data_IF_462074968634
#
_entry.id   IF_462074968634
#
_cell.length_a   1.000
_cell.length_b   1.000
_cell.length_c   1.000
_cell.angle_alpha   90.00
_cell.angle_beta   90.00
_cell.angle_gamma   90.00
#
_symmetry.space_group_name_H-M   'P 1'
#
loop_
_entity.id
_entity.type
_entity.pdbx_description
1 polymer ?
#
# COMPACT_ATOMS: atom_id res chain seq x y z
N UNK A 1 13.02 -18.26 -18.20
CA UNK A 1 12.16 -18.71 -17.40
C UNK A 1 11.52 -17.25 -17.32
N UNK A 2 10.35 -17.52 -16.83
CA UNK A 2 8.88 -16.71 -17.06
C UNK A 2 8.92 -15.80 -15.78
N UNK A 3 9.05 -14.09 -16.12
CA UNK A 3 8.90 -13.05 -15.40
C UNK A 3 7.73 -13.43 -14.76
N UNK A 4 7.62 -12.88 -13.24
CA UNK A 4 6.76 -12.26 -12.69
C UNK A 4 6.13 -10.75 -12.25
N UNK A 5 5.16 -10.28 -12.52
CA UNK A 5 4.37 -9.33 -11.93
C UNK A 5 3.83 -9.33 -10.71
N UNK A 6 4.00 -8.84 -9.67
CA UNK A 6 3.83 -8.29 -8.21
C UNK A 6 3.37 -6.85 -8.45
N UNK A 7 2.60 -6.53 -7.37
CA UNK A 7 2.10 -5.19 -7.45
C UNK A 7 1.35 -4.99 -6.10
N UNK A 8 1.46 -4.34 -5.46
CA UNK A 8 0.51 -3.55 -4.81
C UNK A 8 -0.40 -2.81 -4.96
N UNK A 9 -1.67 -3.16 -4.52
CA UNK A 9 -2.96 -1.90 -5.01
C UNK A 9 -3.24 -0.86 -4.67
N UNK A 10 -3.33 -0.12 -3.39
CA UNK A 10 -3.42 1.36 -3.17
C UNK A 10 -2.30 2.05 -3.46
N UNK A 11 -2.26 3.07 -4.00
CA UNK A 11 -0.73 3.54 -4.63
C UNK A 11 -0.32 3.06 -6.35
N UNK A 12 -0.08 1.92 -6.85
CA UNK A 12 0.23 1.73 -7.59
C UNK A 12 -0.80 1.97 -8.38
N UNK A 13 -2.46 0.97 -8.57
CA UNK A 13 -3.30 0.67 -8.82
C UNK A 13 -4.11 1.81 -8.95
N UNK A 14 -4.66 2.01 -7.67
CA UNK A 14 -5.48 2.61 -7.58
C UNK A 14 -5.48 4.26 -6.74
N UNK A 15 -6.20 5.27 -6.39
CA UNK A 15 -5.89 6.43 -5.96
C UNK A 15 -6.37 6.42 -4.40
N UNK A 16 -7.16 5.50 -3.98
CA UNK A 16 -7.86 5.35 -3.12
C UNK A 16 -7.00 5.05 -1.86
N UNK A 17 -7.45 5.31 -0.68
CA UNK A 17 -7.21 4.28 0.84
C UNK A 17 -8.27 3.87 1.40
N UNK A 18 -8.66 2.81 1.25
CA UNK A 18 -10.12 2.10 1.10
C UNK A 18 -10.43 2.26 2.61
N UNK A 19 -9.42 2.10 3.36
CA UNK A 19 -9.69 2.00 4.95
C UNK A 19 -9.69 3.13 5.85
N UNK A 20 -9.40 4.17 4.88
CA UNK A 20 -9.42 5.82 5.53
C UNK A 20 -10.36 6.30 5.26
N UNK A 21 -11.36 6.08 3.94
CA UNK A 21 -12.42 6.86 3.11
C UNK A 21 -13.60 6.01 3.71
N UNK A 22 -13.65 4.71 4.23
CA UNK A 22 -14.36 3.99 4.64
C UNK A 22 -14.82 4.59 6.30
N UNK A 23 -13.49 4.77 6.75
CA UNK A 23 -13.79 5.22 8.52
C UNK A 23 -13.79 6.41 8.20
N UNK A 24 -13.58 7.48 7.30
CA UNK A 24 -13.77 9.15 6.92
C UNK A 24 -15.68 8.91 6.68
N UNK A 25 -16.12 7.72 6.24
CA UNK A 25 -17.53 7.85 5.55
C UNK A 25 -18.53 7.76 6.77
N UNK A 26 -18.24 6.40 7.73
CA UNK A 26 -18.92 6.06 8.70
C UNK A 26 -18.72 6.62 10.11
N UNK A 27 -17.93 7.24 10.74
CA UNK A 27 -17.48 7.39 11.65
C UNK A 27 -17.11 8.92 11.72
N UNK A 28 -18.18 9.68 12.81
CA UNK A 28 -17.97 11.08 12.82
C UNK A 28 -16.54 11.64 13.24
N UNK A 29 -15.90 12.54 12.42
CA UNK A 29 -14.48 13.32 12.34
C UNK A 29 -13.73 11.78 11.68
N UNK A 30 -14.32 11.13 10.99
CA UNK A 30 -13.45 9.57 10.73
C UNK A 30 -11.94 9.94 10.03
N UNK A 31 -11.67 10.94 9.08
CA UNK A 31 -10.62 11.12 8.52
C UNK A 31 -9.35 11.25 10.02
N UNK A 32 -9.96 12.49 10.64
CA UNK A 32 -9.05 12.79 11.70
C UNK A 32 -8.53 11.38 12.95
N UNK A 33 -9.83 10.46 12.71
CA UNK A 33 -9.77 9.57 13.51
C UNK A 33 -8.61 8.76 13.23
N UNK A 34 -8.76 8.35 11.81
CA UNK A 34 -8.17 7.37 11.19
C UNK A 34 -6.30 7.67 10.99
N UNK A 35 -6.55 9.18 10.70
CA UNK A 35 -4.85 9.27 10.77
C UNK A 35 -4.79 9.14 12.31
N UNK A 36 -4.41 9.16 13.09
CA UNK A 36 -4.28 9.38 14.30
C UNK A 36 -4.13 7.62 14.93
N UNK A 37 -5.05 6.79 14.38
CA UNK A 37 -4.68 5.53 14.44
C UNK A 37 -3.70 4.86 13.24
N UNK A 38 -3.37 5.88 12.24
CA UNK A 38 -2.34 5.15 11.11
C UNK A 38 -1.16 5.71 11.63
N UNK A 39 -1.51 6.44 12.13
CA UNK A 39 0.63 7.12 12.57
C UNK A 39 0.86 6.31 13.93
N UNK A 40 -0.03 5.97 14.65
CA UNK A 40 -0.03 5.15 16.12
C UNK A 40 0.46 3.77 15.50
N UNK A 41 0.02 2.92 14.36
CA UNK A 41 0.80 1.87 13.62
C UNK A 41 1.75 1.46 12.99
N UNK A 42 1.86 3.03 12.50
CA UNK A 42 3.51 3.02 12.21
C UNK A 42 4.54 3.17 13.18
N UNK A 43 4.36 3.81 14.51
CA UNK A 43 5.18 3.94 15.57
C UNK A 43 5.11 2.41 16.18
N UNK A 44 3.86 1.65 16.37
CA UNK A 44 3.80 0.15 16.60
C UNK A 44 5.22 -0.79 15.69
N UNK A 45 5.14 -0.24 14.60
CA UNK A 45 5.89 -1.20 13.58
C UNK A 45 7.01 -0.77 13.68
N UNK A 46 7.42 0.61 13.27
CA UNK A 46 8.88 0.84 12.89
C UNK A 46 9.27 1.25 14.02
N UNK A 47 9.11 2.23 14.78
CA UNK A 47 9.88 2.86 15.91
C UNK A 47 9.91 1.55 17.00
N UNK A 48 9.03 0.64 17.28
CA UNK A 48 8.64 0.52 18.75
C UNK A 48 8.77 -1.10 18.05
N UNK A 49 8.71 -1.65 17.02
CA UNK A 49 8.80 -2.75 16.51
C UNK A 49 8.35 -4.00 17.59
N UNK A 50 7.21 -3.30 17.65
CA UNK A 50 6.35 -4.46 19.14
C UNK A 50 6.22 -5.44 18.34
N UNK A 51 7.40 -6.88 19.30
CA UNK A 51 7.01 -8.36 19.29
C UNK A 51 5.85 -8.59 18.59
N UNK A 52 5.73 -9.66 17.17
CA UNK A 52 4.74 -10.15 16.68
C UNK A 52 3.71 -9.02 16.04
N UNK A 53 3.63 -7.58 15.93
CA UNK A 53 3.22 -6.66 14.94
C UNK A 53 3.31 -6.17 13.69
N UNK A 54 3.00 -6.13 12.85
CA UNK A 54 3.35 -5.51 12.04
C UNK A 54 2.58 -4.50 10.73
N UNK A 55 3.17 -3.78 9.90
CA UNK A 55 2.59 -2.85 9.45
C UNK A 55 1.24 -2.96 8.40
N UNK A 56 0.49 -1.87 8.44
CA UNK A 56 -0.59 -2.58 7.79
C UNK A 56 -1.90 -2.61 9.09
N UNK A 57 -1.57 -2.42 10.10
CA UNK A 57 -2.53 -3.36 10.81
C UNK A 57 -3.90 -2.34 11.34
N UNK A 58 -3.80 -0.95 11.01
CA UNK A 58 -4.38 0.16 11.23
C UNK A 58 -5.94 -0.31 10.96
N UNK A 59 -6.06 -0.86 9.30
CA UNK A 59 -7.43 -1.61 9.03
C UNK A 59 -8.02 -2.16 10.48
N UNK A 60 -7.45 -3.28 10.67
CA UNK A 60 -7.60 -4.23 11.81
C UNK A 60 -7.96 -3.29 13.26
N UNK A 61 -7.16 -2.12 13.87
CA UNK A 61 -7.25 -1.09 15.30
C UNK A 61 -8.44 -0.78 14.47
N UNK A 62 -9.29 -0.70 13.42
CA UNK A 62 -10.52 0.37 13.51
C UNK A 62 -11.67 -0.47 13.28
N UNK A 63 -11.57 -1.80 12.69
CA UNK A 63 -13.06 -2.81 12.83
C UNK A 63 -13.99 -2.78 14.44
N UNK A 64 -13.56 -2.83 15.46
CA UNK A 64 -14.41 -2.28 16.42
C UNK A 64 -15.12 -1.05 16.87
N UNK A 65 -14.55 0.13 15.82
CA UNK A 65 -15.24 1.23 15.62
C UNK A 65 -16.15 0.92 14.57
N UNK A 66 -15.64 0.43 13.50
CA UNK A 66 -16.89 0.81 12.52
C UNK A 66 -18.15 -0.35 12.73
N UNK A 67 -17.64 -1.05 13.61
CA UNK A 67 -19.13 -2.28 14.33
C UNK A 67 -19.61 -1.66 15.30
N UNK A 68 -19.15 -0.47 15.94
CA UNK A 68 -19.92 0.34 16.91
C UNK A 68 -20.25 1.40 15.75
N UNK A 69 -20.33 1.78 14.78
CA UNK A 69 -21.17 2.54 14.21
C UNK A 69 -22.06 1.68 12.95
N UNK A 70 -22.24 0.03 13.53
CA UNK A 70 -23.07 -0.59 12.65
C UNK A 70 -22.73 -0.56 11.24
N UNK A 71 -21.45 -0.78 10.87
CA UNK A 71 -20.96 -0.81 9.73
C UNK A 71 -21.25 -2.31 9.26
N UNK A 72 -21.47 -2.84 8.01
CA UNK A 72 -21.59 -4.00 7.50
C UNK A 72 -20.76 -4.61 6.65
N UNK A 73 -20.74 -5.68 6.28
CA UNK A 73 -19.90 -5.99 4.80
C UNK A 73 -20.50 -5.72 3.79
N UNK A 74 -21.85 -5.80 3.78
CA UNK A 74 -22.79 -5.07 2.64
C UNK A 74 -22.42 -3.68 2.25
N UNK A 75 -22.27 -2.92 3.53
CA UNK A 75 -22.11 -1.25 3.31
C UNK A 75 -20.92 -1.02 2.74
N UNK A 76 -19.58 -2.02 2.99
CA UNK A 76 -18.08 -1.80 2.90
C UNK A 76 -18.12 -2.12 1.36
N UNK A 77 -18.60 -3.15 1.12
CA UNK A 77 -18.63 -3.60 -0.55
C UNK A 77 -19.14 -2.33 -1.54
N UNK A 78 -20.44 -2.24 -0.94
CA UNK A 78 -21.11 -1.02 -2.11
C UNK A 78 -20.11 0.58 -1.70
N UNK A 79 -19.80 0.88 -0.74
CA UNK A 79 -19.10 2.04 -0.86
C UNK A 79 -17.67 1.89 -1.52
N UNK A 80 -16.77 0.29 -1.57
CA UNK A 80 -15.93 0.40 -2.49
C UNK A 80 -16.05 0.52 -3.88
N UNK A 81 -17.32 -0.24 -4.45
CA UNK A 81 -18.13 -0.37 -5.50
C UNK A 81 -17.97 1.11 -6.28
N UNK A 82 -18.63 2.05 -5.75
CA UNK A 82 -19.27 3.25 -5.67
C UNK A 82 -18.13 4.45 -5.79
N UNK A 83 -16.78 4.05 -4.79
CA UNK A 83 -15.75 5.37 -4.58
C UNK A 83 -14.14 4.95 -5.20
N UNK A 84 -14.29 3.62 -6.10
CA UNK A 84 -12.90 3.43 -6.65
C UNK A 84 -12.74 4.18 -8.12
N UNK A 85 -11.21 4.40 -7.74
CA UNK A 85 -10.55 5.61 -8.27
C UNK A 85 -9.30 5.06 -9.02
N UNK A 86 -9.26 4.88 -9.60
CA UNK A 86 -8.33 3.59 -11.02
C UNK A 86 -7.04 5.58 -11.23
N UNK A 87 -5.30 4.58 -10.98
CA UNK A 87 -4.75 5.21 -11.57
C UNK A 87 -5.30 5.32 -13.06
N UNK A 88 -4.83 6.28 -14.12
CA UNK A 88 -5.32 6.47 -14.93
C UNK A 88 -4.25 5.86 -15.88
N UNK A 89 -5.09 4.66 -16.60
CA UNK A 89 -4.77 3.59 -17.74
C UNK A 89 -4.34 2.34 -16.90
N UNK A 90 -4.94 1.75 -15.32
CA UNK A 90 -4.40 0.92 -14.67
C UNK A 90 -5.03 -0.35 -15.47
N UNK A 91 -6.37 -0.15 -16.05
CA UNK A 91 -7.29 -1.53 -17.05
C UNK A 91 -6.30 -1.64 -18.13
N UNK A 92 -5.83 -1.05 -18.45
CA UNK A 92 -5.11 -0.69 -20.37
C UNK A 92 -3.66 -1.83 -19.15
N UNK A 93 -3.33 -1.11 -18.96
CA UNK A 93 -1.56 -1.61 -18.05
C UNK A 93 -1.69 -3.02 -17.51
N UNK A 94 -2.58 -3.13 -16.69
CA UNK A 94 -3.23 -4.95 -16.26
C UNK A 94 -3.23 -5.87 -17.15
N UNK A 95 -4.35 -5.12 -18.00
CA UNK A 95 -4.68 -6.46 -18.82
C UNK A 95 -3.34 -6.55 -20.45
N UNK A 96 -2.94 -5.79 -20.66
CA UNK A 96 -0.85 -5.93 -21.27
C UNK A 96 -0.50 -6.60 -20.15
N UNK A 97 -0.28 -6.30 -18.92
CA UNK A 97 0.89 -7.16 -18.34
C UNK A 97 0.33 -8.51 -18.36
N UNK A 98 -1.31 -9.27 -17.86
CA UNK A 98 -1.87 -10.59 -17.91
C UNK A 98 -1.33 -10.92 -18.85
N UNK A 99 -1.30 -10.82 -20.43
CA UNK A 99 -1.09 -11.17 -21.40
C UNK A 99 0.75 -11.77 -21.70
N UNK A 100 1.82 -10.68 -20.79
CA UNK A 100 2.79 -10.78 -20.49
C UNK A 100 3.37 -12.20 -19.73
N UNK A 101 2.51 -11.63 -18.48
CA UNK A 101 3.55 -12.87 -17.56
C UNK A 101 2.18 -13.18 -16.67
N UNK A 102 2.75 -14.03 -15.64
CA UNK A 102 1.58 -14.42 -14.65
C UNK A 102 1.79 -12.98 -13.80
N UNK A 103 0.68 -12.22 -13.37
CA UNK A 103 0.48 -10.99 -12.34
C UNK A 103 -0.28 -11.53 -11.29
N UNK A 104 0.14 -10.82 -10.39
CA UNK A 104 -0.66 -10.78 -9.08
C UNK A 104 -0.78 -8.95 -8.25
N UNK A 105 -1.78 -9.36 -7.62
CA UNK A 105 -2.08 -8.18 -6.19
C UNK A 105 -2.00 -8.79 -5.17
N UNK A 106 -0.78 -7.59 -4.25
CA UNK A 106 -0.69 -7.87 -3.11
C UNK A 106 -1.27 -6.80 -1.99
N UNK A 107 -2.34 -6.64 -1.59
CA UNK A 107 -3.18 -5.27 -0.65
C UNK A 107 -3.10 -6.03 0.01
N UNK A 108 -3.20 -4.81 1.39
CA UNK A 108 -3.34 -4.49 2.67
C UNK A 108 -5.06 -4.45 2.85
N UNK A 109 -5.29 -4.05 2.09
CA UNK A 109 -7.32 -3.54 1.89
C UNK A 109 -8.07 -4.94 2.04
N UNK A 110 -9.27 -4.76 2.21
CA UNK A 110 -10.28 -5.90 3.04
C UNK A 110 -10.74 -6.27 1.37
N UNK A 111 -11.08 -7.49 1.21
CA UNK A 111 -10.89 -8.47 0.29
C UNK A 111 -12.49 -7.59 -0.89
N UNK A 112 -13.33 -7.23 -0.16
CA UNK A 112 -14.53 -6.31 -0.56
C UNK A 112 -13.95 -5.42 -1.70
N UNK A 113 -13.18 -4.77 -1.25
CA UNK A 113 -12.59 -3.95 -2.15
C UNK A 113 -11.99 -4.25 -3.22
N UNK A 114 -11.12 -4.94 -2.76
CA UNK A 114 -10.15 -5.87 -3.91
C UNK A 114 -11.27 -6.34 -5.09
N UNK A 115 -12.20 -7.38 -4.54
CA UNK A 115 -13.26 -7.99 -5.62
C UNK A 115 -13.98 -6.68 -6.50
N UNK A 116 -14.02 -5.35 -6.01
CA UNK A 116 -14.54 -4.10 -6.97
C UNK A 116 -13.78 -3.95 -8.00
N UNK A 117 -12.27 -3.64 -7.47
CA UNK A 117 -11.33 -3.00 -7.81
C UNK A 117 -10.80 -4.00 -9.24
N UNK A 118 -10.85 -5.48 -8.99
CA UNK A 118 -10.86 -6.51 -10.13
C UNK A 118 -11.79 -6.56 -11.01
N UNK A 119 -13.25 -6.43 -10.77
CA UNK A 119 -14.47 -6.30 -11.19
C UNK A 119 -13.95 -5.55 -12.77
N UNK A 120 -13.71 -3.48 -12.26
CA UNK A 120 -13.29 -2.67 -12.77
C UNK A 120 -12.04 -2.96 -14.02
N UNK A 121 -11.12 -4.10 -13.63
CA UNK A 121 -9.90 -3.89 -13.98
C UNK A 121 -10.14 -5.40 -14.86
N UNK A 122 -10.92 -5.99 -15.04
CA UNK A 122 -10.84 -7.20 -15.76
C UNK A 122 -9.56 -8.46 -15.05
N UNK A 123 -9.44 -8.02 -13.83
CA UNK A 123 -8.37 -9.05 -13.34
C UNK A 123 -8.27 -10.36 -12.43
N UNK A 124 -8.10 -11.49 -12.51
CA UNK A 124 -8.46 -12.90 -11.69
C UNK A 124 -8.51 -12.57 -10.47
N UNK A 125 -9.68 -12.39 -10.00
CA UNK A 125 -9.46 -12.44 -7.98
C UNK A 125 -8.65 -13.25 -7.37
N UNK A 126 -8.32 -14.64 -7.92
CA UNK A 126 -7.72 -15.87 -7.22
C UNK A 126 -6.08 -15.34 -7.37
N UNK A 127 -5.97 -14.15 -8.00
CA UNK A 127 -4.72 -14.24 -8.23
C UNK A 127 -4.23 -12.93 -7.74
N UNK A 128 -4.81 -12.36 -5.98
CA UNK A 128 -4.91 -11.52 -5.09
C UNK A 128 -4.49 -12.11 -3.75
N UNK A 129 -4.34 -11.35 -3.45
CA UNK A 129 -3.65 -11.44 -1.86
C UNK A 129 -4.52 -10.00 -1.07
N UNK A 130 -5.12 -10.69 -0.59
CA UNK A 130 -6.14 -9.15 0.21
C UNK A 130 -6.40 -9.87 2.09
N UNK A 131 -6.68 -9.03 2.69
CA UNK A 131 -7.19 -9.04 4.14
C UNK A 131 -8.60 -9.53 3.95
N UNK A 132 -8.81 -10.42 4.61
CA UNK A 132 -10.18 -11.26 4.43
C UNK A 132 -10.60 -11.08 5.64
N UNK A 133 -12.03 -10.44 5.54
CA UNK A 133 -12.95 -9.61 6.27
C UNK A 133 -14.42 -10.49 6.35
N UNK A 134 -14.75 -10.70 6.99
CA UNK A 134 -17.04 -10.93 7.88
C UNK A 134 -16.64 -10.16 8.96
N UNK A 135 -16.74 -8.81 8.48
CA UNK A 135 -17.39 -7.76 9.66
C UNK A 135 -18.60 -8.29 10.53
N UNK A 136 -19.75 -8.81 9.79
CA UNK A 136 -21.41 -8.90 9.72
C UNK A 136 -21.10 -10.08 11.27
N UNK A 137 -19.98 -10.94 11.38
CA UNK A 137 -20.31 -12.07 12.11
C UNK A 137 -19.70 -12.05 13.55
N UNK A 138 -19.24 -10.52 14.02
CA UNK A 138 -19.14 -10.25 15.58
C UNK A 138 -20.19 -9.65 15.89
N UNK A 139 -20.55 -9.85 17.20
CA UNK A 139 -21.63 -9.54 18.32
C UNK A 139 -20.60 -8.50 18.62
N UNK A 140 -21.90 -7.18 19.37
CA UNK A 140 -21.24 -6.07 19.91
C UNK A 140 -22.09 -5.96 21.22
N UNK A 141 -22.28 -5.78 22.36
CA UNK A 141 -23.24 -5.56 23.26
C UNK A 141 -23.48 -3.97 23.04
N UNK A 142 -24.55 -3.29 23.52
CA UNK A 142 -24.88 -2.14 23.86
C UNK A 142 -23.86 -1.84 24.56
N UNK A 143 -23.66 -2.30 25.51
CA UNK A 143 -22.59 -1.44 26.87
C UNK A 143 -21.10 -0.96 25.82
N UNK A 144 -20.84 -1.98 25.25
CA UNK A 144 -19.46 -2.13 24.25
C UNK A 144 -19.62 -1.07 23.07
N UNK A 145 -20.52 -0.73 22.60
CA UNK A 145 -21.39 -0.01 21.32
C UNK A 145 -21.31 1.27 21.91
N UNK A 146 -21.60 1.97 23.26
CA UNK A 146 -21.64 3.06 23.46
C UNK A 146 -20.33 3.52 24.17
N UNK A 147 -19.26 2.69 24.21
CA UNK A 147 -18.20 2.69 25.13
C UNK A 147 -17.24 3.13 24.01
N UNK A 148 -17.26 2.45 22.85
CA UNK A 148 -16.71 2.48 22.03
C UNK A 148 -16.61 4.15 20.96
N UNK A 149 -17.83 4.59 21.27
CA UNK A 149 -18.16 5.58 20.67
C UNK A 149 -17.92 6.52 21.22
N UNK A 150 -17.46 6.16 22.95
CA UNK A 150 -16.71 7.72 24.06
C UNK A 150 -15.50 7.18 23.91
N UNK A 151 -15.11 6.45 23.24
CA UNK A 151 -13.57 6.09 23.16
C UNK A 151 -12.80 7.05 21.68
N UNK A 152 -14.12 6.97 21.05
CA UNK A 152 -13.71 7.48 19.75
C UNK A 152 -13.38 9.10 20.18
N UNK A 153 -14.39 9.47 20.97
CA UNK A 153 -14.44 10.87 20.88
C UNK A 153 -13.09 11.28 22.00
N UNK A 154 -12.78 10.52 22.65
CA UNK A 154 -11.67 10.75 23.51
C UNK A 154 -10.19 10.64 22.60
N UNK A 155 -9.97 9.92 21.37
CA UNK A 155 -9.13 9.42 20.36
C UNK A 155 -9.15 10.66 19.37
N UNK A 156 -10.09 11.15 19.34
CA UNK A 156 -10.36 12.86 18.71
C UNK A 156 -9.96 14.01 19.27
N UNK A 157 -9.68 13.86 21.14
CA UNK A 157 -9.42 15.33 21.86
C UNK A 157 -7.74 14.37 22.28
N UNK A 158 -7.01 13.45 21.50
CA UNK A 158 -5.46 13.12 22.46
C UNK A 158 -4.63 14.01 21.01
N UNK A 159 -3.52 14.57 21.22
CA UNK A 159 -2.61 15.23 20.76
C UNK A 159 -2.24 14.47 19.85
N UNK A 160 -1.95 14.93 18.69
CA UNK A 160 -1.37 14.23 17.10
C UNK A 160 -0.02 13.52 17.85
N UNK A 161 0.31 12.94 16.83
CA UNK A 161 1.31 12.00 16.83
C UNK A 161 2.19 12.90 15.86
N UNK A 162 3.16 13.19 15.91
CA UNK A 162 4.09 13.91 15.44
C UNK A 162 5.98 12.93 15.28
N UNK A 163 5.88 12.21 13.79
CA UNK A 163 7.27 11.90 14.05
C UNK A 163 8.24 12.66 12.87
N UNK A 164 9.00 12.92 13.36
CA UNK A 164 10.37 13.11 12.59
C UNK A 164 11.10 12.50 11.98
N UNK A 165 11.23 12.37 10.49
CA UNK A 165 12.30 11.62 9.44
C UNK A 165 13.32 11.00 10.00
N UNK A 166 14.00 11.91 11.30
CA UNK A 166 15.11 11.06 12.08
C UNK A 166 14.65 9.89 13.21
N UNK A 167 13.67 10.39 13.05
CA UNK A 167 12.63 9.41 14.41
C UNK A 167 13.26 7.37 14.10
N UNK A 168 14.13 7.14 14.81
CA UNK A 168 14.38 5.84 15.16
C UNK A 168 14.06 4.89 15.93
N UNK A 169 13.69 5.33 17.41
CA UNK A 169 13.20 4.83 18.51
C UNK A 169 12.15 6.22 19.05
N UNK A 170 12.16 5.14 20.57
CA UNK A 170 10.79 5.81 21.25
C UNK A 170 11.32 6.97 22.13
N UNK A 171 12.91 7.58 22.02
CA UNK A 171 13.88 8.46 22.82
C UNK A 171 13.62 9.61 21.41
N UNK A 172 13.36 9.69 20.42
CA UNK A 172 13.15 10.68 19.54
C UNK A 172 11.64 11.68 19.78
N UNK A 173 11.00 10.86 20.38
CA UNK A 173 9.60 11.37 20.87
C UNK A 173 8.86 12.50 21.44
N UNK A 174 8.48 13.42 21.39
CA UNK A 174 8.21 13.98 21.97
C UNK A 174 7.45 13.47 23.23
N UNK A 175 7.15 14.30 24.41
CA UNK A 175 6.46 14.18 25.47
C UNK A 175 4.96 14.15 25.29
N UNK A 176 4.15 14.51 24.26
CA UNK A 176 2.73 14.92 24.16
C UNK A 176 2.82 13.90 23.18
N UNK A 177 3.48 13.12 22.25
CA UNK A 177 3.19 11.97 21.18
C UNK A 177 3.74 10.52 22.35
N UNK A 178 4.49 10.33 23.44
CA UNK A 178 4.36 9.35 24.25
C UNK A 178 3.16 9.26 24.66
N UNK A 179 2.63 10.38 25.30
CA UNK A 179 1.17 10.59 26.02
C UNK A 179 0.48 10.08 25.12
N UNK A 180 0.10 10.34 23.88
CA UNK A 180 -0.96 10.07 23.54
C UNK A 180 -0.56 8.44 23.09
N UNK A 181 0.26 8.14 22.23
CA UNK A 181 0.79 6.36 22.48
C UNK A 181 0.53 5.64 23.59
N UNK A 182 1.11 6.16 24.62
CA UNK A 182 0.71 5.17 25.80
C UNK A 182 -1.15 5.66 26.12
N UNK A 183 -1.46 6.16 25.76
CA UNK A 183 -3.16 6.43 25.95
C UNK A 183 -3.56 5.26 25.31
N UNK A 184 -3.09 5.02 23.51
CA UNK A 184 -3.81 4.70 22.55
C UNK A 184 -3.45 2.90 23.00
N UNK A 185 -2.27 2.82 23.85
CA UNK A 185 -1.92 1.01 24.24
C UNK A 185 -2.89 0.74 25.28
N UNK A 186 -3.25 1.86 26.29
CA UNK A 186 -4.23 0.94 27.36
C UNK A 186 -5.57 1.37 26.75
N UNK A 187 -6.18 2.25 25.53
CA UNK A 187 -7.11 1.52 25.05
C UNK A 187 -7.22 0.20 23.90
N UNK A 188 -6.28 0.26 23.23
CA UNK A 188 -6.11 -1.24 22.28
C UNK A 188 -5.79 -2.68 23.20
N UNK A 189 -4.79 -2.48 23.78
CA UNK A 189 -4.27 -4.21 24.89
C UNK A 189 -4.74 -3.93 26.13
N UNK A 190 -5.46 -3.03 26.84
CA UNK A 190 -5.71 -3.09 27.77
C UNK A 190 -7.65 -2.52 28.32
N UNK A 191 -8.26 -1.82 27.21
CA UNK A 191 -9.73 -1.70 27.37
C UNK A 191 -10.41 -2.44 26.30
N UNK A 192 -10.28 -2.47 25.39
CA UNK A 192 -10.61 -3.38 23.89
C UNK A 192 -10.57 -4.58 23.79
N UNK A 193 -9.22 -4.86 24.52
CA UNK A 193 -8.88 -6.61 24.88
C UNK A 193 -9.50 -7.18 25.65
N UNK A 194 -10.68 -6.38 26.55
CA UNK A 194 -11.14 -7.11 27.30
C UNK A 194 -12.90 -7.17 27.23
N UNK A 195 -13.10 -6.62 25.83
CA UNK A 195 -14.48 -7.25 25.20
C UNK A 195 -14.68 -8.19 24.55
N UNK A 196 -15.80 -8.53 23.96
CA UNK A 196 -16.20 -9.37 22.87
C UNK A 196 -15.68 -9.30 22.24
N UNK A 197 -15.68 -8.35 21.47
CA UNK A 197 -15.27 -7.90 20.23
C UNK A 197 -13.61 -8.27 20.09
N UNK A 198 -12.72 -7.99 21.17
CA UNK A 198 -11.17 -8.43 21.22
C UNK A 198 -11.22 -9.02 20.45
N UNK A 199 -11.65 -10.41 20.18
CA UNK A 199 -11.57 -11.86 18.82
C UNK A 199 -11.15 -11.71 17.65
N UNK A 200 -11.88 -10.17 17.44
CA UNK A 200 -11.34 -9.48 15.92
C UNK A 200 -10.06 -9.10 15.61
N UNK A 201 -8.97 -9.01 16.82
CA UNK A 201 -7.64 -9.04 16.50
C UNK A 201 -6.99 -9.99 16.87
N UNK A 202 -7.60 -11.32 16.52
CA UNK A 202 -6.58 -13.19 16.64
C UNK A 202 -7.44 -13.25 15.10
N UNK A 203 -8.57 -12.61 14.83
CA UNK A 203 -9.01 -13.17 13.70
C UNK A 203 -9.34 -12.49 12.06
N UNK A 204 -8.63 -11.49 12.09
CA UNK A 204 -8.71 -10.34 11.17
C UNK A 204 -6.77 -10.39 11.17
N UNK A 205 -6.08 -10.91 10.10
CA UNK A 205 -4.87 -10.87 9.78
C UNK A 205 -4.10 -9.71 8.32
N UNK A 206 -4.13 -8.54 8.78
CA UNK A 206 -3.77 -7.79 7.76
C UNK A 206 -2.77 -8.00 6.97
N UNK A 207 -2.97 -7.97 5.45
CA UNK A 207 -1.46 -8.50 4.20
C UNK A 207 -1.38 -7.24 4.18
N UNK A 208 -0.28 -6.83 5.17
CA UNK A 208 0.47 -6.18 5.23
C UNK A 208 2.19 -6.28 5.66
N UNK A 209 2.65 -5.69 5.42
CA UNK A 209 4.37 -5.83 6.02
C UNK A 209 4.81 -7.49 5.41
N UNK A 210 5.54 -7.92 6.48
CA UNK A 210 5.99 -9.64 6.28
C UNK A 210 4.93 -10.65 5.61
N UNK A 211 3.71 -9.89 5.73
CA UNK A 211 2.55 -11.01 4.82
C UNK A 211 2.79 -10.43 3.59
N UNK A 212 2.95 -9.36 3.00
CA UNK A 212 2.59 -9.27 1.72
C UNK A 212 4.29 -9.91 1.14
N UNK A 213 5.82 -10.18 1.95
CA UNK A 213 6.53 -10.71 1.69
C UNK A 213 6.44 -12.11 1.53
N UNK A 214 5.83 -12.92 2.78
CA UNK A 214 4.87 -13.82 2.21
C UNK A 214 3.83 -14.43 1.31
N UNK A 215 3.28 -13.48 1.00
CA UNK A 215 2.23 -14.12 -0.50
C UNK A 215 3.39 -13.95 -1.95
N UNK A 216 4.53 -12.99 -1.90
CA UNK A 216 5.05 -13.26 -2.95
C UNK A 216 6.40 -14.80 -2.98
N UNK A 217 6.38 -15.37 -1.69
CA UNK A 217 7.03 -16.63 -1.49
C UNK A 217 6.19 -17.79 -2.05
N UNK A 218 4.43 -17.59 -1.75
CA UNK A 218 3.50 -18.09 -1.79
C UNK A 218 3.68 -18.19 -3.35
N UNK A 219 3.27 -17.10 -4.33
CA UNK A 219 3.08 -16.95 -5.54
C UNK A 219 4.53 -17.91 -6.18
N UNK A 220 6.18 -17.54 -6.25
CA UNK A 220 7.03 -18.18 -5.87
C UNK A 220 7.07 -19.39 -6.11
N UNK A 221 6.21 -20.20 -4.67
CA UNK A 221 6.60 -21.53 -4.52
C UNK A 221 4.77 -22.29 -5.50
N UNK A 222 3.92 -21.51 -6.19
CA UNK A 222 2.84 -22.48 -6.66
C UNK A 222 3.03 -22.23 -8.01
N UNK A 223 4.16 -21.11 -8.59
CA UNK A 223 4.49 -21.03 -9.65
C UNK A 223 6.27 -21.53 -10.31
N UNK A 224 6.32 -22.57 -9.23
CA UNK A 224 7.54 -23.20 -9.62
C UNK A 224 8.57 -22.08 -9.79
N UNK A 225 9.14 -21.18 -9.63
CA UNK A 225 9.69 -19.77 -9.73
C UNK A 225 10.94 -19.74 -8.67
N UNK A 226 11.61 -18.51 -8.89
CA UNK A 226 12.60 -17.78 -8.41
C UNK A 226 12.00 -16.82 -8.24
N UNK A 227 12.86 -15.72 -7.03
CA UNK A 227 12.51 -14.19 -6.75
C UNK A 227 13.07 -13.52 -7.68
N UNK A 228 13.79 -13.91 -8.11
CA UNK A 228 14.72 -13.31 -9.17
C UNK A 228 14.17 -13.22 -10.68
N UNK A 229 13.24 -13.79 -10.56
CA UNK A 229 12.11 -13.20 -12.37
C UNK A 229 11.05 -12.79 -11.36
N UNK A 230 11.01 -12.12 -10.45
CA UNK A 230 9.60 -11.06 -9.95
C UNK A 230 10.15 -9.56 -10.29
N UNK A 231 9.13 -9.00 -10.41
CA UNK A 231 9.21 -7.26 -10.28
C UNK A 231 7.82 -7.04 -9.65
N UNK A 232 8.37 -6.44 -8.43
CA UNK A 232 7.53 -5.80 -7.46
C UNK A 232 7.45 -4.03 -7.48
N UNK A 233 6.35 -3.44 -7.30
CA UNK A 233 5.21 -2.48 -7.11
C UNK A 233 5.30 -2.15 -5.73
N UNK A 234 5.70 -1.42 -5.43
CA UNK A 234 4.83 -1.08 -3.69
C UNK A 234 4.67 0.95 -3.45
N UNK A 235 4.14 1.41 -2.71
CA UNK A 235 4.27 2.79 -2.80
C UNK A 235 4.52 3.16 -1.16
N UNK A 236 4.40 2.55 0.10
CA UNK A 236 4.12 2.82 1.29
C UNK A 236 5.20 1.60 2.29
N UNK A 237 4.94 1.83 3.81
CA UNK A 237 5.51 0.96 4.80
C UNK A 237 5.05 -0.14 4.54
N UNK A 238 4.02 -0.47 4.33
CA UNK A 238 3.44 -1.80 4.19
C UNK A 238 3.77 -3.08 2.87
N UNK A 239 4.86 -2.44 2.06
CA UNK A 239 5.60 -2.60 1.28
C UNK A 239 7.00 -3.03 1.65
N UNK A 240 7.71 -2.10 2.79
CA UNK A 240 9.06 -2.25 3.19
C UNK A 240 9.64 -3.69 3.27
N UNK A 241 9.43 -5.17 3.76
CA UNK A 241 9.30 -6.34 3.72
C UNK A 241 9.58 -6.66 2.58
N UNK A 242 8.51 -6.84 1.40
CA UNK A 242 8.19 -7.77 0.37
C UNK A 242 9.83 -6.45 -1.05
N UNK A 243 9.81 -5.32 -0.80
CA UNK A 243 10.72 -4.37 -1.77
C UNK A 243 11.89 -4.72 -1.42
N UNK A 244 12.51 -5.34 -0.27
CA UNK A 244 13.58 -5.91 0.65
C UNK A 244 13.83 -7.13 -0.25
N UNK A 245 12.84 -8.21 0.09
CA UNK A 245 13.16 -9.45 0.03
C UNK A 245 13.18 -9.61 -1.69
N UNK A 246 12.44 -8.74 -2.58
CA UNK A 246 12.64 -8.75 -4.18
C UNK A 246 14.44 -7.78 -4.06
N UNK A 247 14.28 -7.18 -3.81
CA UNK A 247 15.59 -6.45 -4.61
C UNK A 247 16.83 -7.67 -4.21
N UNK A 248 16.55 -8.07 -2.56
CA UNK A 248 17.93 -8.57 -2.13
C UNK A 248 18.29 -10.28 -2.96
N UNK A 249 17.12 -10.45 -2.66
CA UNK A 249 16.88 -11.93 -3.47
C UNK A 249 16.80 -11.77 -5.83
N UNK A 250 17.51 -11.01 -6.15
CA UNK A 250 18.12 -10.28 -7.42
C UNK A 250 17.05 -10.03 -8.54
N UNK A 251 15.38 -10.07 -7.83
CA UNK A 251 14.70 -9.42 -8.43
C UNK A 251 14.47 -8.14 -8.56
N UNK A 252 13.32 -7.29 -8.92
CA UNK A 252 13.39 -5.55 -8.80
C UNK A 252 12.36 -5.18 -8.49
N UNK A 253 12.41 -4.40 -7.78
CA UNK A 253 11.66 -3.63 -6.33
C UNK A 253 11.85 -2.34 -7.18
N UNK A 254 10.64 -1.83 -6.92
CA UNK A 254 10.42 -0.07 -7.58
C UNK A 254 9.17 0.16 -6.52
N UNK A 255 9.62 1.61 -6.16
CA UNK A 255 8.55 2.57 -5.77
C UNK A 255 8.18 2.97 -6.41
N UNK A 256 6.37 3.07 -6.49
CA UNK A 256 5.88 3.88 -7.26
C UNK A 256 5.04 4.97 -6.49
N UNK A 257 4.94 6.25 -7.03
CA UNK A 257 4.53 7.48 -6.27
C UNK A 257 5.01 7.55 -4.76
N UNK A 258 6.00 6.45 -4.09
CA UNK A 258 5.70 5.72 -2.79
C UNK A 258 6.56 7.31 -1.66
N UNK A 259 6.27 6.51 -0.94
CA UNK A 259 6.87 7.52 0.37
C UNK A 259 8.41 7.53 1.07
N UNK A 260 8.04 7.66 1.65
CA UNK A 260 10.01 7.43 2.25
C UNK A 260 10.27 6.14 2.37
N UNK A 261 8.74 5.64 3.08
CA UNK A 261 9.68 3.89 3.76
C UNK A 261 9.90 3.46 2.37
N UNK A 262 9.23 3.38 1.03
CA UNK A 262 9.00 2.74 -0.40
C UNK A 262 10.34 2.74 -1.00
N UNK A 263 10.18 4.50 -0.89
CA UNK A 263 11.84 4.59 -1.83
C UNK A 263 13.31 4.80 -1.45
N UNK A 264 13.41 4.58 0.13
CA UNK A 264 14.24 4.15 1.07
C UNK A 264 14.91 2.41 0.73
N UNK A 265 13.38 1.89 0.43
CA UNK A 265 13.44 0.23 0.36
C UNK A 265 13.78 -0.51 -1.26
N UNK A 266 13.89 0.58 -1.99
CA UNK A 266 13.59 0.07 -3.70
C UNK A 266 14.62 0.56 -4.40
N UNK A 267 14.85 0.02 -5.49
CA UNK A 267 16.11 0.28 -6.31
C UNK A 267 15.67 1.50 -7.19
N UNK A 268 14.43 1.32 -7.82
CA UNK A 268 13.92 2.59 -9.00
C UNK A 268 13.12 2.96 -7.84
N UNK A 269 12.56 4.82 -8.20
CA UNK A 269 11.57 5.51 -7.84
C UNK A 269 11.04 5.90 -8.84
N UNK A 270 9.82 5.32 -9.23
CA UNK A 270 8.65 5.95 -10.25
C UNK A 270 7.74 7.46 -9.53
N UNK A 271 7.82 8.20 -11.03
CA UNK A 271 7.19 9.31 -10.31
C UNK A 271 5.79 9.88 -11.60
N UNK A 272 4.54 9.42 -11.49
CA UNK A 272 3.47 8.96 -12.73
C UNK A 272 1.99 9.03 -11.99
N UNK A 273 1.51 9.99 -12.80
CA UNK A 273 -0.05 9.82 -12.67
C UNK A 273 -0.31 8.79 -13.88
N UNK A 274 -0.15 8.15 -14.42
CA UNK A 274 -0.43 7.32 -15.27
C UNK A 274 0.65 5.67 -15.66
N UNK A 275 -0.67 5.00 -15.32
CA UNK A 275 -0.01 3.40 -15.16
C UNK A 275 1.15 2.94 -16.35
N UNK A 276 0.52 3.30 -17.64
CA UNK A 276 1.86 2.54 -18.88
C UNK A 276 3.09 2.64 -18.38
N UNK A 277 3.61 3.29 -17.55
CA UNK A 277 4.97 3.12 -16.91
C UNK A 277 5.39 1.77 -16.50
N UNK A 278 4.74 1.61 -15.72
CA UNK A 278 4.22 0.13 -15.04
C UNK A 278 4.42 -0.91 -16.14
N UNK A 279 3.72 -0.80 -17.32
CA UNK A 279 3.97 -1.78 -18.30
C UNK A 279 4.99 -1.70 -18.88
N UNK A 280 5.73 -0.29 -19.70
CA UNK A 280 7.15 -0.51 -20.55
C UNK A 280 7.90 -0.91 -19.41
N UNK A 281 8.66 -0.80 -17.78
CA UNK A 281 9.44 -1.31 -16.93
C UNK A 281 9.01 -2.97 -17.32
N UNK A 282 7.71 -3.71 -16.89
CA UNK A 282 7.64 -4.69 -16.77
C UNK A 282 8.04 -5.52 -18.13
N UNK A 283 7.70 -5.05 -19.29
CA UNK A 283 8.03 -5.33 -20.90
C UNK A 283 9.66 -5.01 -20.59
N UNK A 284 10.35 -4.80 -20.45
CA UNK A 284 11.71 -4.19 -20.19
C UNK A 284 12.40 -5.84 -19.61
N UNK A 285 11.67 -5.71 -17.85
CA UNK A 285 12.19 -6.93 -17.24
C UNK A 285 12.44 -8.15 -17.80
N UNK A 286 11.18 -8.09 -18.39
CA UNK A 286 10.29 -9.67 -19.07
C UNK A 286 11.63 -9.83 -20.46
N UNK A 287 11.98 -8.85 -20.95
CA UNK A 287 12.60 -9.10 -21.95
C UNK A 287 14.11 -9.20 -21.62
N UNK A 288 14.77 -8.48 -21.11
CA UNK A 288 16.07 -8.07 -20.94
C UNK A 288 16.78 -8.42 -19.48
N UNK A 289 16.02 -8.86 -18.48
CA UNK A 289 16.04 -9.07 -17.00
C UNK A 289 16.36 -7.72 -16.45
N UNK A 290 16.53 -8.09 -14.82
CA UNK A 290 16.67 -7.03 -14.24
C UNK A 290 18.35 -5.99 -14.64
N UNK A 291 19.87 -6.10 -14.94
CA UNK A 291 20.19 -5.80 -15.37
C UNK A 291 20.39 -4.89 -16.26
N UNK A 292 19.76 -4.84 -17.31
CA UNK A 292 19.93 -4.17 -18.42
C UNK A 292 18.47 -3.44 -18.35
N UNK A 293 17.39 -4.22 -17.93
CA UNK A 293 16.72 -2.78 -17.77
C UNK A 293 17.26 -1.57 -16.61
N UNK A 294 17.49 -2.31 -15.62
CA UNK A 294 18.50 -1.00 -14.84
C UNK A 294 19.02 0.16 -15.78
N UNK A 295 19.94 -0.82 -16.70
CA UNK A 295 20.63 -0.04 -18.14
C UNK A 295 19.94 1.08 -18.79
N UNK A 296 18.74 0.89 -18.47
CA UNK A 296 17.80 1.25 -19.48
C UNK A 296 16.99 2.36 -19.02
N UNK A 297 16.59 2.16 -17.58
CA UNK A 297 16.18 3.17 -16.58
C UNK A 297 17.04 4.39 -16.20
N UNK A 298 18.46 3.86 -15.68
CA UNK A 298 19.49 4.84 -15.78
C UNK A 298 19.37 6.17 -17.12
N UNK A 299 19.51 5.30 -18.49
CA UNK A 299 19.45 6.37 -19.46
C UNK A 299 18.03 6.33 -20.18
N UNK A 300 16.88 6.91 -19.16
CA UNK A 300 15.48 6.47 -19.53
C UNK A 300 15.26 8.04 -20.16
N UNK A 301 14.73 8.02 -21.59
CA UNK A 301 14.42 9.14 -22.56
C UNK A 301 13.74 8.24 -23.92
N UNK A 302 13.32 9.14 -24.67
CA UNK A 302 12.59 8.84 -25.59
C UNK A 302 13.33 7.89 -26.44
N UNK A 303 14.38 8.10 -27.04
CA UNK A 303 15.64 8.30 -27.94
C UNK A 303 15.78 6.16 -27.35
N UNK A 304 16.32 6.36 -26.59
CA UNK A 304 16.48 5.20 -25.82
C UNK A 304 15.82 3.64 -25.61
N UNK A 305 14.35 4.96 -25.17
CA UNK A 305 12.67 3.25 -25.59
C UNK A 305 12.79 3.46 -27.06
N UNK A 306 12.89 3.95 -27.78
CA UNK A 306 12.90 3.42 -29.17
C UNK A 306 13.57 2.80 -29.71
N UNK A 307 14.65 2.84 -29.00
CA UNK A 307 15.79 1.48 -29.65
C UNK A 307 16.29 0.33 -28.82
N UNK A 308 15.20 0.23 -27.75
CA UNK A 308 15.53 -0.54 -27.03
C UNK A 308 14.67 -2.26 -27.45
N UNK A 309 14.10 -2.50 -28.34
CA UNK A 309 13.16 -3.50 -29.02
C UNK A 309 12.26 -3.71 -27.94
N UNK A 310 11.54 -2.90 -27.53
CA UNK A 310 9.95 -3.07 -26.30
C UNK A 310 9.29 -2.98 -27.15
N UNK A 311 8.14 -3.54 -26.82
CA UNK A 311 6.45 -3.54 -27.49
C UNK A 311 6.71 -2.38 -28.30
N UNK A 312 6.08 -2.66 -29.77
CA UNK A 312 6.10 -0.97 -29.97
C UNK A 312 4.83 -0.40 -30.06
N UNK A 313 3.58 -1.57 -29.77
CA UNK A 313 2.29 -1.01 -30.02
C UNK A 313 2.31 -0.38 -28.12
N UNK A 314 2.80 -1.10 -27.36
CA UNK A 314 3.10 -0.26 -25.81
C UNK A 314 3.58 0.95 -25.86
N UNK A 315 5.02 0.85 -26.71
CA UNK A 315 5.67 2.08 -26.60
C UNK A 315 5.39 3.33 -27.57
N UNK A 316 4.64 2.97 -28.71
CA UNK A 316 3.28 4.22 -29.24
C UNK A 316 2.45 4.98 -28.12
N UNK A 317 1.71 3.51 -27.81
CA UNK A 317 0.75 4.48 -26.99
C UNK A 317 1.14 5.24 -25.36
N UNK A 318 2.43 4.70 -24.72
CA UNK A 318 2.97 5.51 -23.81
C UNK A 318 3.36 6.79 -24.12
N UNK A 319 4.27 6.61 -25.85
CA UNK A 319 4.77 8.14 -25.73
C UNK A 319 4.09 9.05 -26.13
N UNK A 320 2.49 8.29 -26.87
CA UNK A 320 1.45 9.21 -27.26
C UNK A 320 0.79 9.75 -26.08
N UNK A 321 0.58 9.11 -25.29
CA UNK A 321 -0.05 9.52 -23.97
C UNK A 321 0.99 10.67 -23.07
N UNK A 322 2.03 10.46 -23.21
CA UNK A 322 3.10 11.36 -22.15
C UNK A 322 3.62 12.76 -23.16
N UNK A 323 2.98 12.82 -24.28
CA UNK A 323 3.51 13.98 -25.36
C UNK A 323 4.93 14.31 -25.27
N UNK A 324 5.63 12.62 -25.46
CA UNK A 324 6.87 12.55 -25.61
C UNK A 324 7.60 12.99 -24.09
N UNK A 325 6.66 14.00 -23.54
CA UNK A 325 7.68 13.83 -21.90
C UNK A 325 7.52 13.35 -20.66
N UNK A 326 8.67 12.44 -20.81
CA UNK A 326 8.75 10.96 -20.12
C UNK A 326 8.19 11.74 -18.40
N UNK A 327 7.65 10.11 -18.14
CA UNK A 327 7.34 10.31 -16.65
C UNK A 327 8.64 10.34 -15.80
N UNK A 328 8.95 10.75 -14.76
CA UNK A 328 10.17 10.71 -13.65
C UNK A 328 10.27 9.35 -12.87
N UNK A 329 11.93 8.88 -13.48
CA UNK A 329 12.08 7.79 -13.22
C UNK A 329 13.42 7.74 -13.28
N UNK A 330 13.38 7.37 -11.69
CA UNK A 330 15.12 7.52 -11.25
C UNK A 330 15.41 6.15 -10.67
N UNK A 331 16.76 6.08 -10.68
CA UNK A 331 17.69 4.52 -9.71
C UNK A 331 17.88 5.06 -8.02
N UNK A 332 17.54 4.89 -7.01
CA UNK A 332 17.51 5.01 -6.12
C UNK A 332 19.50 4.71 -5.58
N UNK A 333 20.26 6.01 -5.06
CA UNK A 333 21.18 6.06 -4.81
C UNK A 333 21.34 6.71 -4.15
N UNK A 334 22.68 6.17 -2.44
CA UNK A 334 22.37 7.06 -1.02
C UNK A 334 22.89 8.49 -1.88
N UNK A 335 22.85 8.73 -2.84
CA UNK A 335 23.43 10.36 -3.29
C UNK A 335 22.21 11.56 -3.51
N UNK A 336 20.95 10.77 -3.71
CA UNK A 336 20.09 11.28 -4.37
C UNK A 336 18.33 10.90 -3.44
N UNK A 337 18.64 9.93 -2.66
CA UNK A 337 17.51 9.30 -1.75
C UNK A 337 17.04 10.75 -0.88
N UNK A 338 17.33 11.87 -0.21
CA UNK A 338 16.65 12.45 0.17
C UNK A 338 16.23 13.28 -0.37
N UNK A 339 16.39 13.77 -1.52
CA UNK A 339 15.65 14.59 -2.98
C UNK A 339 14.81 13.60 -3.52
N UNK A 340 14.71 12.51 -3.76
CA UNK A 340 13.73 11.79 -4.40
C UNK A 340 12.85 11.50 -3.51
N UNK A 341 12.79 11.37 -2.14
CA UNK A 341 11.76 11.07 -1.09
C UNK A 341 10.87 12.42 -1.31
N UNK A 342 11.87 13.57 -1.13
CA UNK A 342 10.70 14.66 -1.23
C UNK A 342 10.31 15.17 -2.81
N UNK A 343 10.89 15.06 -3.39
CA UNK A 343 9.85 14.86 -4.89
C UNK A 343 8.77 13.75 -5.25
N UNK A 344 9.12 12.52 -4.72
CA UNK A 344 8.22 11.03 -4.74
C UNK A 344 7.13 11.87 -3.68
N UNK A 345 7.32 12.42 -2.58
CA UNK A 345 6.71 12.52 -1.41
C UNK A 345 5.37 13.70 -1.98
N UNK A 346 5.88 14.91 -2.74
CA UNK A 346 4.81 15.66 -3.49
C UNK A 346 4.77 15.12 -4.73
N UNK A 347 4.55 14.26 -5.01
CA UNK A 347 3.73 13.99 -6.33
C UNK A 347 2.74 12.89 -5.86
N UNK A 348 3.09 12.47 -5.10
CA UNK A 348 2.00 11.28 -4.53
C UNK A 348 1.07 12.03 -4.04
N UNK A 349 0.88 13.21 -3.16
CA UNK A 349 0.40 14.31 -2.89
C UNK A 349 -0.40 14.69 -3.92
N UNK A 350 0.25 14.79 -5.02
CA UNK A 350 -0.68 15.82 -6.56
C UNK A 350 -1.62 14.63 -7.10
N UNK A 351 -1.17 13.36 -6.65
CA UNK A 351 -2.25 11.90 -7.28
C UNK A 351 -3.19 11.59 -6.23
N UNK A 352 -2.88 11.22 -5.41
CA UNK A 352 -4.52 10.91 -4.14
C UNK A 352 -4.34 12.03 -3.56
N UNK A 353 -3.93 13.00 -3.60
CA UNK A 353 -4.60 13.79 -2.77
C UNK A 353 -4.02 14.30 -1.55
N UNK A 354 -3.81 15.63 -0.33
CA UNK A 354 -3.26 16.28 0.79
C UNK A 354 -4.01 14.66 1.55
N UNK A 355 -4.71 14.71 1.70
CA UNK A 355 -6.20 13.73 2.94
C UNK A 355 -5.16 12.41 2.70
N UNK A 356 -4.86 11.62 1.28
CA UNK A 356 -4.74 10.60 1.24
C UNK A 356 -2.80 10.56 1.31
N UNK A 357 -2.38 11.05 0.40
CA UNK A 357 -1.33 10.85 0.03
C UNK A 357 -0.36 11.21 1.73
N UNK A 358 -0.72 12.31 2.75
CA UNK A 358 -0.15 11.98 3.59
C UNK A 358 -0.06 11.07 5.32
N UNK A 359 -1.17 10.19 4.39
CA UNK A 359 -1.37 9.11 5.81
C UNK A 359 -0.44 7.48 5.62
N UNK A 360 -0.04 7.07 6.33
CA UNK A 360 1.24 6.64 5.95
C UNK A 360 2.71 6.99 6.83
#
# INVERSE_FOLDING_TARGET
>A
MRRIFISDCEGPISKNDNAFEITKNFIPKGDSFFALISKYDDVLADILKKPGYNAGNTLKLILPFLIAYDVTDKQIEDFSAQNLLLITDSKLTLSFIQKLVPAFIVSTSYEQYIRELCKAIDFPFENTYSTRLSIDKYQITQKEKQKLKQITKEILELSPIELPLSAKNINDLSIDTLKTINRLDKIFWKEISNMQLSLIFSDVKPIGGYQKAEAIRDVIKHLNSSIENVIYFGDSITDVEALNLVSEKGGLAISFNGNHYAVKNSEVAVMSNNNLVIAIITDSFCKFGKKKTIQLLKNWSVTKLQKSGLDESLLSIFLTNYQKKLPNVQLVTSKNMDLLVDESNAFRHSVRGEAVGGLG
#
